data_IF_930979587091
#
_entry.id   IF_930979587091
#
_cell.length_a   1.000
_cell.length_b   1.000
_cell.length_c   1.000
_cell.angle_alpha   90.00
_cell.angle_beta   90.00
_cell.angle_gamma   90.00
#
_symmetry.space_group_name_H-M   'P 1'
#
loop_
_entity.id
_entity.type
_entity.pdbx_description
1 polymer ?
#
# COMPACT_ATOMS: atom_id res chain seq x y z
N UNK A 1 28.42 -16.35 -14.37
CA UNK A 1 28.62 -16.89 -16.10
C UNK A 1 27.62 -15.84 -16.69
N UNK A 2 26.53 -15.21 -16.68
CA UNK A 2 25.85 -14.14 -17.30
C UNK A 2 25.96 -12.83 -17.50
N UNK A 3 26.87 -12.33 -16.53
CA UNK A 3 27.34 -11.05 -16.29
C UNK A 3 28.67 -10.56 -17.50
N UNK A 4 29.49 -11.58 -17.96
CA UNK A 4 29.92 -11.64 -19.15
C UNK A 4 29.53 -11.80 -20.42
N UNK A 5 28.35 -12.46 -20.76
CA UNK A 5 27.48 -12.60 -21.65
C UNK A 5 26.86 -11.17 -21.74
N UNK A 6 26.30 -10.52 -21.08
CA UNK A 6 25.42 -9.31 -21.04
C UNK A 6 26.28 -8.29 -21.72
N UNK A 7 27.75 -7.62 -21.53
CA UNK A 7 28.41 -6.86 -22.03
C UNK A 7 28.45 -7.21 -23.49
N UNK A 8 28.40 -8.29 -24.40
CA UNK A 8 28.87 -8.88 -25.60
C UNK A 8 27.12 -8.24 -26.26
N UNK A 9 26.32 -8.39 -25.77
CA UNK A 9 24.73 -8.14 -26.11
C UNK A 9 24.36 -7.02 -26.07
N UNK A 10 25.01 -5.83 -24.68
CA UNK A 10 23.86 -4.96 -24.41
C UNK A 10 25.19 -3.63 -25.05
N UNK A 11 26.05 -3.77 -25.37
CA UNK A 11 26.69 -2.98 -25.81
C UNK A 11 25.93 -1.82 -27.36
N UNK A 12 25.11 -2.91 -28.08
CA UNK A 12 24.53 -2.54 -28.84
C UNK A 12 23.29 -3.47 -29.60
N UNK A 13 22.44 -3.68 -28.45
CA UNK A 13 20.96 -4.84 -28.94
C UNK A 13 20.99 -4.77 -30.43
N UNK A 14 20.77 -5.67 -31.31
CA UNK A 14 20.04 -5.58 -32.02
C UNK A 14 18.43 -5.21 -32.49
N UNK A 15 18.12 -5.50 -33.06
CA UNK A 15 16.28 -4.40 -33.47
C UNK A 15 15.93 -6.10 -32.67
N UNK A 16 16.21 -7.45 -33.09
CA UNK A 16 15.55 -8.84 -32.98
C UNK A 16 15.61 -8.66 -31.56
N UNK A 17 16.79 -8.36 -30.93
CA UNK A 17 16.97 -9.07 -29.53
C UNK A 17 15.93 -8.01 -28.46
N UNK A 18 15.70 -6.90 -28.81
CA UNK A 18 15.52 -5.75 -28.56
C UNK A 18 14.24 -5.97 -28.52
N UNK A 19 13.26 -6.63 -29.84
CA UNK A 19 12.25 -6.82 -29.20
C UNK A 19 11.78 -8.03 -28.80
N UNK A 20 12.45 -8.98 -28.85
CA UNK A 20 12.26 -10.12 -27.99
C UNK A 20 12.24 -9.71 -26.48
N UNK A 21 12.78 -9.23 -26.36
CA UNK A 21 13.15 -8.39 -24.59
C UNK A 21 11.76 -7.86 -24.17
N UNK A 22 11.23 -6.97 -25.55
CA UNK A 22 10.04 -6.06 -25.07
C UNK A 22 9.31 -6.83 -24.69
N UNK A 23 8.88 -8.23 -25.70
CA UNK A 23 8.26 -9.00 -25.64
C UNK A 23 7.92 -9.98 -24.25
N UNK A 24 9.19 -10.10 -23.80
CA UNK A 24 9.23 -10.92 -22.51
C UNK A 24 8.92 -9.74 -21.45
N UNK A 25 9.32 -8.47 -21.57
CA UNK A 25 9.07 -7.49 -20.67
C UNK A 25 7.82 -7.18 -20.46
N UNK A 26 6.71 -7.18 -21.18
CA UNK A 26 5.31 -6.80 -21.38
C UNK A 26 4.46 -7.28 -20.95
N UNK A 27 4.34 -8.71 -20.53
CA UNK A 27 3.48 -9.35 -19.73
C UNK A 27 3.48 -8.70 -18.05
N UNK A 28 4.96 -8.81 -17.67
CA UNK A 28 5.05 -8.62 -16.16
C UNK A 28 4.46 -6.69 -16.23
N UNK A 29 4.92 -5.91 -17.00
CA UNK A 29 4.17 -4.14 -16.95
C UNK A 29 2.80 -4.35 -17.01
N UNK A 30 2.48 -4.99 -18.26
CA UNK A 30 0.69 -5.39 -17.80
C UNK A 30 -0.09 -5.93 -17.00
N UNK A 31 0.68 -6.70 -16.15
CA UNK A 31 0.10 -7.32 -14.71
C UNK A 31 0.34 -6.49 -13.72
N UNK A 32 1.18 -5.73 -13.46
CA UNK A 32 2.04 -4.75 -12.49
C UNK A 32 0.84 -3.23 -12.65
N UNK A 33 0.72 -2.95 -13.94
CA UNK A 33 -0.56 -1.72 -14.30
C UNK A 33 -2.08 -2.05 -14.23
N UNK A 34 -2.54 -3.31 -14.99
CA UNK A 34 -3.36 -4.32 -14.48
C UNK A 34 -3.75 -4.19 -12.76
N UNK A 35 -3.14 -4.70 -11.76
CA UNK A 35 -2.69 -4.61 -10.55
C UNK A 35 -2.61 -3.03 -10.18
N UNK A 36 -2.49 -2.51 -10.39
CA UNK A 36 -2.23 -1.01 -10.16
C UNK A 36 -3.85 -0.31 -10.67
N UNK A 37 -4.79 -0.31 -11.75
CA UNK A 37 -5.88 -0.20 -11.99
C UNK A 37 -6.57 -1.01 -11.02
N UNK A 38 -7.18 -2.15 -10.45
CA UNK A 38 -7.62 -3.23 -10.26
C UNK A 38 -7.61 -2.93 -8.23
N UNK A 39 -6.48 -2.37 -7.37
CA UNK A 39 -6.11 -1.51 -6.15
C UNK A 39 -7.35 -0.93 -6.34
N UNK A 40 -7.82 -0.87 -5.23
CA UNK A 40 -9.03 0.10 -4.70
C UNK A 40 -8.31 1.10 -4.30
N UNK A 41 -8.84 2.54 -4.65
CA UNK A 41 -8.54 3.59 -4.29
C UNK A 41 -8.26 3.77 -2.59
N UNK A 42 -9.10 3.39 -1.44
CA UNK A 42 -8.62 2.96 -0.64
C UNK A 42 -7.54 2.52 -0.07
N UNK A 43 -6.68 1.30 -0.94
CA UNK A 43 -5.28 0.79 -0.93
C UNK A 43 -4.59 1.90 -1.41
N UNK A 44 -4.44 2.26 -2.40
CA UNK A 44 -3.77 3.12 -2.67
C UNK A 44 -3.30 4.53 -2.04
N UNK A 45 -4.49 4.79 -1.13
CA UNK A 45 -4.22 6.18 -0.35
C UNK A 45 -3.74 5.32 1.20
N UNK A 46 -3.75 4.44 1.30
CA UNK A 46 -3.01 3.47 2.39
C UNK A 46 -1.56 3.34 2.14
N UNK A 47 -1.05 2.99 0.77
CA UNK A 47 0.12 2.70 0.26
C UNK A 47 1.24 4.02 0.28
N UNK A 48 0.36 5.26 -0.42
CA UNK A 48 0.39 6.40 -0.52
C UNK A 48 1.01 7.29 1.16
N UNK A 49 0.18 6.74 2.15
CA UNK A 49 0.33 7.29 3.12
C UNK A 49 -0.58 8.52 3.41
N UNK A 50 -1.82 8.54 2.09
CA UNK A 50 -2.37 9.83 2.07
C UNK A 50 -4.00 9.12 2.64
N UNK A 51 -4.20 9.92 4.11
CA UNK A 51 -5.71 9.66 4.67
C UNK A 51 -6.42 9.55 3.98
N UNK A 52 -7.56 9.18 4.31
CA UNK A 52 -8.92 8.52 3.44
C UNK A 52 -9.97 9.66 3.98
N UNK A 53 -10.26 10.61 2.50
CA UNK A 53 -10.88 12.00 2.33
C UNK A 53 -12.14 11.86 3.23
N UNK A 54 -13.05 10.81 3.34
CA UNK A 54 -14.14 10.88 4.21
C UNK A 54 -13.51 10.65 6.29
N UNK A 55 -12.20 9.94 6.35
CA UNK A 55 -11.67 10.48 7.89
C UNK A 55 -11.42 11.95 7.77
N UNK A 56 -10.73 12.30 7.01
CA UNK A 56 -10.18 13.72 6.76
C UNK A 56 -11.78 14.74 7.34
N UNK A 57 -12.32 14.74 6.53
CA UNK A 57 -14.28 15.18 6.60
C UNK A 57 -14.37 15.06 8.07
N UNK A 58 -14.61 14.20 8.56
CA UNK A 58 -15.01 13.74 9.40
C UNK A 58 -14.04 14.85 10.46
N UNK A 59 -12.74 14.25 10.93
CA UNK A 59 -12.08 14.80 11.86
C UNK A 59 -12.36 16.71 11.69
N UNK A 60 -12.06 17.41 10.30
CA UNK A 60 -12.58 18.59 9.89
C UNK A 60 -13.41 18.96 10.64
N UNK A 61 -15.04 18.43 10.35
CA UNK A 61 -16.23 18.40 10.75
C UNK A 61 -16.31 18.60 12.31
N UNK A 62 -15.53 17.56 12.81
CA UNK A 62 -15.61 17.42 14.49
C UNK A 62 -14.71 18.74 15.15
N UNK A 63 -13.78 19.06 14.35
CA UNK A 63 -12.94 20.15 14.96
C UNK A 63 -13.71 21.23 14.73
N UNK A 64 -14.57 21.73 13.80
CA UNK A 64 -14.95 22.97 13.31
C UNK A 64 -16.32 22.93 14.67
N UNK A 65 -17.16 21.80 14.59
CA UNK A 65 -17.96 21.66 16.00
C UNK A 65 -17.59 22.11 17.10
N UNK A 66 -16.77 21.63 17.39
CA UNK A 66 -16.08 21.45 18.75
C UNK A 66 -15.16 23.41 18.86
N UNK A 67 -14.53 24.17 17.73
CA UNK A 67 -13.80 25.25 17.88
C UNK A 67 -14.39 26.10 17.72
N UNK A 68 -15.54 26.23 16.11
CA UNK A 68 -16.50 27.01 15.61
C UNK A 68 -17.43 27.14 16.50
N UNK A 69 -17.78 26.30 16.17
CA UNK A 69 -19.53 26.03 16.99
C UNK A 69 -19.85 25.80 18.65
N UNK A 70 -18.76 25.03 19.21
CA UNK A 70 -18.46 25.06 20.84
C UNK A 70 -19.74 24.09 21.05
N UNK A 71 -19.79 22.93 20.01
CA UNK A 71 -20.65 22.08 20.67
C UNK A 71 -19.95 20.85 21.17
N UNK A 72 -20.75 20.44 22.31
CA UNK A 72 -20.25 19.18 22.85
C UNK A 72 -20.20 17.88 21.93
N UNK A 73 -18.91 17.21 21.58
CA UNK A 73 -18.51 16.11 21.01
C UNK A 73 -18.83 15.20 21.74
N UNK A 74 -19.80 14.03 21.58
CA UNK A 74 -20.36 12.65 21.53
C UNK A 74 -18.61 11.77 21.19
N UNK A 75 -17.37 11.67 22.08
CA UNK A 75 -16.45 10.76 21.73
C UNK A 75 -16.88 9.60 22.57
N UNK A 76 -17.44 8.31 21.18
CA UNK A 76 -17.95 7.03 21.42
C UNK A 76 -16.76 6.52 21.52
N UNK A 77 -16.01 7.22 22.53
CA UNK A 77 -14.86 6.08 22.98
C UNK A 77 -15.96 5.78 24.41
N UNK A 78 -16.33 4.51 24.43
CA UNK A 78 -16.25 3.45 25.31
C UNK A 78 -15.31 3.28 25.99
N UNK A 79 -15.07 3.42 26.97
CA UNK A 79 -13.75 3.24 27.82
C UNK A 79 -13.45 1.52 27.29
N UNK A 80 -12.42 1.61 26.58
CA UNK A 80 -12.14 0.57 26.44
C UNK A 80 -11.53 -0.06 27.72
N UNK A 81 -11.54 -0.96 28.82
CA UNK A 81 -11.21 -1.30 29.67
C UNK A 81 -9.68 -1.60 28.78
N UNK A 82 -8.37 -1.32 29.61
CA UNK A 82 -7.32 -1.54 29.34
C UNK A 82 -7.31 -2.90 29.85
N UNK A 83 -7.79 -3.91 30.54
CA UNK A 83 -8.32 -5.30 30.99
C UNK A 83 -9.15 -6.16 29.82
N UNK A 84 -9.08 -5.16 28.92
CA UNK A 84 -10.22 -6.26 27.93
C UNK A 84 -8.91 -6.29 26.88
N UNK A 85 -8.18 -5.47 26.67
CA UNK A 85 -6.62 -5.63 25.97
C UNK A 85 -5.91 -6.82 26.39
N UNK A 86 -6.51 -8.18 25.96
CA UNK A 86 -5.11 -9.04 26.26
C UNK A 86 -4.14 -8.66 25.60
N UNK A 87 -2.88 -9.24 26.33
CA UNK A 87 -1.77 -8.90 25.71
C UNK A 87 -1.60 -10.81 24.81
N UNK A 88 -2.18 -10.68 24.16
CA UNK A 88 -1.67 -12.45 23.56
C UNK A 88 -0.80 -12.17 22.83
N UNK A 89 0.51 -12.40 23.58
CA UNK A 89 2.22 -12.41 23.36
C UNK A 89 2.17 -13.62 23.81
N UNK A 90 1.88 -15.14 23.08
CA UNK A 90 2.18 -16.04 23.31
C UNK A 90 1.78 -17.14 22.33
N UNK A 91 2.38 -16.94 21.33
CA UNK A 91 1.71 -17.94 20.39
C UNK A 91 2.76 -18.24 19.10
N UNK A 92 3.99 -17.19 18.89
CA UNK A 92 4.58 -17.58 18.15
C UNK A 92 5.68 -18.45 18.13
N UNK A 93 5.58 -19.94 18.95
CA UNK A 93 6.59 -20.84 18.49
C UNK A 93 5.92 -21.80 18.29
N UNK A 94 5.93 -21.89 16.27
CA UNK A 94 5.67 -23.54 16.07
C UNK A 94 5.89 -22.57 14.41
N UNK A 95 6.76 -22.50 13.87
CA UNK A 95 7.17 -22.41 12.10
C UNK A 95 7.76 -23.85 11.85
N UNK A 96 7.34 -24.93 10.78
CA UNK A 96 7.75 -26.20 10.94
C UNK A 96 8.94 -25.62 9.78
N UNK A 97 9.82 -26.40 9.81
CA UNK A 97 11.18 -25.90 8.70
C UNK A 97 10.66 -26.93 7.38
#
# INVERSE_FOLDING_TARGET
MLVHGAVAWCLEPTVRIARKLSTIQRPFLLQISGAYRTTSTAALQVILGIPLLHIQLQREARSTALFRLRLPLSTNVSDIDPSEIEEEATGWSAHPS
#
